data_IF_911901459619
#
_entry.id   IF_911901459619
#
_cell.length_a   1.000
_cell.length_b   1.000
_cell.length_c   1.000
_cell.angle_alpha   90.00
_cell.angle_beta   90.00
_cell.angle_gamma   90.00
#
_symmetry.space_group_name_H-M   'P 1'
#
loop_
_entity.id
_entity.type
_entity.pdbx_description
1 polymer ?
#
# COMPACT_ATOMS: atom_id res chain seq x y z
N UNK A 1 -13.70 -0.27 -14.98
CA UNK A 1 -15.16 -0.71 -13.59
C UNK A 1 -15.15 0.82 -13.77
N UNK A 2 -16.91 0.92 -13.42
CA UNK A 2 -17.35 2.59 -13.72
C UNK A 2 -17.70 2.74 -12.34
N UNK A 3 -17.46 2.31 -11.03
CA UNK A 3 -17.86 2.36 -9.63
C UNK A 3 -16.84 3.85 -9.28
N UNK A 4 -18.28 4.16 -8.74
CA UNK A 4 -17.04 6.07 -7.85
C UNK A 4 -16.59 5.07 -6.56
N UNK A 5 -15.60 5.64 -6.14
CA UNK A 5 -14.98 5.98 -4.68
C UNK A 5 -15.92 6.65 -4.26
N UNK A 6 -16.13 6.30 -3.12
CA UNK A 6 -17.24 6.99 -2.10
C UNK A 6 -16.50 6.81 -0.49
N UNK A 7 -16.99 8.11 0.21
CA UNK A 7 -16.87 7.72 1.83
C UNK A 7 -17.19 6.88 2.55
N UNK A 8 -16.64 6.25 3.38
CA UNK A 8 -17.23 4.81 3.75
C UNK A 8 -16.72 3.37 3.73
N UNK A 9 -16.16 3.67 2.61
CA UNK A 9 -15.64 2.26 2.10
C UNK A 9 -14.44 1.92 2.28
N UNK A 10 -13.51 0.95 2.65
CA UNK A 10 -12.91 0.16 2.53
C UNK A 10 -11.93 -0.32 1.84
N UNK A 11 -10.70 -0.36 1.33
CA UNK A 11 -10.49 -0.68 0.10
C UNK A 11 -8.31 -1.03 0.57
N UNK A 12 -7.86 -2.14 -0.25
CA UNK A 12 -6.55 -2.01 -0.38
C UNK A 12 -6.12 -1.49 -1.52
N UNK A 13 -5.04 -0.80 -1.18
CA UNK A 13 -3.71 -0.52 -2.01
C UNK A 13 -2.72 -1.01 -2.28
N UNK A 14 -2.59 -1.87 -3.62
CA UNK A 14 -1.75 -2.74 -3.41
C UNK A 14 -0.51 -2.37 -4.52
N UNK A 15 0.50 -0.98 -5.17
CA UNK A 15 1.25 -1.23 -5.48
C UNK A 15 2.24 -2.11 -5.88
N UNK A 16 3.15 -2.75 -7.06
CA UNK A 16 3.73 -3.69 -6.85
C UNK A 16 4.72 -3.18 -8.32
N UNK A 17 5.84 -3.33 -8.04
CA UNK A 17 7.18 -3.19 -8.92
C UNK A 17 7.73 -4.98 -9.31
N UNK A 18 7.46 -5.04 -10.54
CA UNK A 18 8.99 -6.60 -10.34
C UNK A 18 9.66 -6.23 -11.54
N UNK A 19 10.61 -7.14 -11.79
CA UNK A 19 11.87 -6.90 -12.87
C UNK A 19 11.92 -8.37 -12.24
N UNK A 20 11.59 -8.72 -13.95
CA UNK A 20 12.35 -10.57 -14.38
C UNK A 20 13.51 -11.05 -13.79
N UNK A 21 13.28 -11.85 -13.29
CA UNK A 21 14.58 -12.97 -12.68
C UNK A 21 15.17 -12.45 -11.81
N UNK A 22 14.87 -11.13 -11.40
CA UNK A 22 15.16 -10.64 -10.13
C UNK A 22 14.53 -10.89 -8.61
N UNK A 23 13.34 -10.31 -8.97
CA UNK A 23 12.44 -10.55 -8.07
C UNK A 23 11.24 -9.40 -8.07
N UNK A 24 10.62 -8.60 -7.10
CA UNK A 24 9.96 -7.70 -7.28
C UNK A 24 9.42 -7.29 -5.90
N UNK A 25 8.82 -5.44 -5.57
CA UNK A 25 8.98 -5.37 -4.07
C UNK A 25 7.10 -4.82 -4.50
N UNK A 26 6.43 -5.53 -3.44
CA UNK A 26 4.66 -4.61 -3.49
C UNK A 26 4.36 -4.15 -1.92
N UNK A 27 4.25 -2.90 -1.64
CA UNK A 27 3.74 -2.26 -0.70
C UNK A 27 2.12 -2.54 -0.72
N UNK A 28 1.90 -2.73 0.39
CA UNK A 28 -0.12 -2.99 0.65
C UNK A 28 -0.38 -1.76 1.85
N UNK A 29 -1.50 -1.15 1.39
CA UNK A 29 -2.15 -0.75 2.45
C UNK A 29 -4.32 -1.14 2.65
N UNK A 30 -4.35 -1.16 3.38
CA UNK A 30 -5.86 -1.08 3.94
C UNK A 30 -6.49 0.49 4.52
N UNK A 31 -7.01 1.13 3.33
CA UNK A 31 -7.40 2.75 3.56
C UNK A 31 -8.95 2.79 3.48
N UNK A 32 -9.07 3.56 4.85
CA UNK A 32 -10.68 3.71 4.53
C UNK A 32 -10.65 5.47 3.91
N UNK A 33 -11.88 5.21 3.32
CA UNK A 33 -12.14 6.49 2.56
C UNK A 33 -13.04 7.25 3.34
N UNK A 34 -12.84 8.71 3.20
CA UNK A 34 -13.60 9.63 3.61
C UNK A 34 -14.23 10.87 2.80
N UNK A 35 -14.87 11.95 3.59
CA UNK A 35 -15.45 12.94 2.95
C UNK A 35 -14.50 13.84 1.96
N UNK A 36 -13.07 13.68 2.72
CA UNK A 36 -11.70 14.93 2.47
C UNK A 36 -10.78 13.80 1.88
N UNK A 37 -10.44 12.58 1.45
CA UNK A 37 -9.35 11.95 0.99
C UNK A 37 -9.41 10.18 2.28
N UNK A 38 -8.45 9.98 2.08
CA UNK A 38 -8.19 8.61 2.96
C UNK A 38 -7.77 8.57 4.48
N UNK A 39 -7.71 7.71 5.14
CA UNK A 39 -7.20 7.55 6.18
C UNK A 39 -6.64 5.86 6.18
N UNK A 40 -5.00 6.22 6.50
CA UNK A 40 -4.69 4.84 6.21
C UNK A 40 -4.56 4.23 7.72
N UNK A 41 -5.34 2.41 7.54
CA UNK A 41 -5.41 1.75 8.62
C UNK A 41 -4.47 0.59 9.11
N UNK A 42 -3.23 0.45 8.02
CA UNK A 42 -1.84 0.07 8.30
C UNK A 42 -1.32 0.42 9.36
N UNK A 43 -0.74 0.05 10.10
CA UNK A 43 0.87 0.71 10.74
C UNK A 43 2.11 -0.24 10.88
N UNK A 44 2.78 -0.10 9.22
CA UNK A 44 4.03 -1.04 9.11
C UNK A 44 4.96 0.12 9.16
N UNK A 45 5.86 0.11 9.06
CA UNK A 45 7.38 0.65 8.11
C UNK A 45 7.22 1.04 7.05
N UNK A 46 7.70 2.19 6.39
CA UNK A 46 6.88 2.54 5.45
C UNK A 46 8.27 3.36 4.47
N UNK A 47 9.69 3.61 5.19
CA UNK A 47 10.90 3.85 4.29
C UNK A 47 11.52 2.66 4.22
N UNK A 48 12.55 3.27 3.07
CA UNK A 48 13.11 2.07 2.65
C UNK A 48 14.31 1.68 4.00
N UNK A 49 14.82 2.53 4.85
CA UNK A 49 15.63 2.01 5.25
C UNK A 49 14.86 0.74 6.43
N UNK A 50 13.95 1.22 7.23
CA UNK A 50 12.92 0.21 7.94
C UNK A 50 12.57 -0.92 7.62
N UNK A 51 12.40 -0.91 5.99
CA UNK A 51 11.85 -1.76 5.38
C UNK A 51 13.31 -3.17 4.64
N UNK A 52 14.54 -2.61 5.03
CA UNK A 52 15.81 -3.46 4.56
C UNK A 52 16.56 -3.72 5.93
N UNK A 53 16.70 -5.30 5.67
CA UNK A 53 16.97 -6.02 6.71
C UNK A 53 18.59 -6.36 6.05
N UNK A 54 19.23 -5.67 6.80
CA UNK A 54 21.27 -6.40 6.42
C UNK A 54 21.33 -7.54 7.33
N UNK A 55 22.02 -8.38 6.51
CA UNK A 55 22.31 -9.52 6.93
C UNK A 55 24.09 -9.70 7.19
N UNK A 56 24.55 -10.18 8.20
CA UNK A 56 25.85 -10.39 8.10
C UNK A 56 26.54 -11.24 7.86
#
# INVERSE_FOLDING_TARGET
YDRKIEPGMIMSIEPGIYIPKLGGFRHSDTVLITDGGNVSLTKAPETLDELTIFID
#
